data_IF_575999659817
#
_entry.id   IF_575999659817
#
_cell.length_a   1.000
_cell.length_b   1.000
_cell.length_c   1.000
_cell.angle_alpha   90.00
_cell.angle_beta   90.00
_cell.angle_gamma   90.00
#
_symmetry.space_group_name_H-M   'P 1'
#
loop_
_entity.id
_entity.type
_entity.pdbx_description
1 polymer ?
#
# COMPACT_ATOMS: atom_id res chain seq x y z
N UNK A 1 20.61 -16.06 4.88
CA UNK A 1 19.40 -16.28 6.19
C UNK A 1 19.50 -16.47 7.23
N UNK A 2 19.56 -15.32 8.35
CA UNK A 2 19.81 -14.97 9.46
C UNK A 2 18.71 -16.56 10.50
N UNK A 3 19.31 -17.42 10.35
CA UNK A 3 18.71 -18.55 11.56
C UNK A 3 18.45 -17.69 12.62
N UNK A 4 17.24 -17.78 13.05
CA UNK A 4 15.91 -17.56 14.70
C UNK A 4 16.52 -16.84 15.42
N UNK A 5 16.88 -15.52 15.10
CA UNK A 5 17.36 -14.39 15.83
C UNK A 5 16.88 -14.41 17.66
N UNK A 6 17.23 -13.85 18.26
CA UNK A 6 16.51 -14.08 19.93
C UNK A 6 15.03 -12.91 19.39
N UNK A 7 13.88 -13.34 19.96
CA UNK A 7 13.14 -13.14 20.17
C UNK A 7 12.74 -11.50 20.95
N UNK A 8 12.58 -10.54 19.78
CA UNK A 8 12.42 -8.66 20.46
C UNK A 8 11.23 -8.34 20.63
N UNK A 9 11.33 -7.48 21.69
CA UNK A 9 10.23 -6.71 22.48
C UNK A 9 9.51 -6.01 21.44
N UNK A 10 9.75 -5.59 19.91
CA UNK A 10 8.34 -5.45 19.36
C UNK A 10 7.83 -7.10 18.91
N UNK A 11 8.32 -8.19 18.68
CA UNK A 11 7.53 -9.24 18.28
C UNK A 11 6.61 -9.48 18.99
N UNK A 12 7.01 -9.37 20.88
CA UNK A 12 6.25 -9.73 21.58
C UNK A 12 5.13 -8.47 21.72
N UNK A 13 5.61 -7.38 21.95
CA UNK A 13 4.77 -6.40 21.72
C UNK A 13 3.58 -6.67 20.81
N UNK A 14 4.19 -6.73 19.61
CA UNK A 14 2.59 -7.27 18.39
C UNK A 14 1.94 -8.43 18.73
N UNK A 15 2.67 -9.60 19.66
CA UNK A 15 1.48 -10.57 19.87
C UNK A 15 0.48 -10.41 21.06
N UNK A 16 1.12 -9.62 22.12
CA UNK A 16 0.23 -8.93 23.24
C UNK A 16 -1.18 -8.22 22.79
N UNK A 17 -0.60 -7.38 21.66
CA UNK A 17 -1.66 -6.54 20.69
C UNK A 17 -2.48 -7.51 19.67
N UNK A 18 -2.39 -8.56 19.24
CA UNK A 18 -2.93 -8.80 18.19
C UNK A 18 -3.64 -10.20 19.16
N UNK A 19 -3.35 -10.77 20.18
CA UNK A 19 -4.17 -12.19 21.03
C UNK A 19 -5.65 -11.31 21.47
N UNK A 20 -5.56 -10.18 22.30
CA UNK A 20 -6.90 -9.94 22.88
C UNK A 20 -7.73 -9.45 21.95
N UNK A 21 -7.21 -8.67 20.77
CA UNK A 21 -7.93 -8.46 19.53
C UNK A 21 -8.47 -9.25 18.77
N UNK A 22 -8.26 -10.64 18.59
CA UNK A 22 -8.34 -11.97 18.10
C UNK A 22 -9.64 -12.83 19.24
N UNK A 23 -9.16 -12.64 20.05
CA UNK A 23 -10.34 -13.21 21.58
C UNK A 23 -11.63 -12.39 20.96
N UNK A 24 -11.36 -11.48 21.26
CA UNK A 24 -12.59 -10.15 21.04
C UNK A 24 -13.43 -10.45 19.85
N UNK A 25 -12.48 -10.80 18.94
CA UNK A 25 -13.20 -10.83 17.34
C UNK A 25 -14.56 -12.23 17.60
N UNK A 26 -13.36 -13.46 18.57
CA UNK A 26 -14.19 -14.74 18.15
C UNK A 26 -15.02 -14.71 19.14
N UNK A 27 -14.93 -13.72 20.58
CA UNK A 27 -16.39 -13.58 21.15
C UNK A 27 -17.35 -12.91 20.42
N UNK A 28 -16.99 -11.40 19.77
CA UNK A 28 -18.31 -11.29 18.89
C UNK A 28 -18.73 -11.67 17.83
N UNK A 29 -17.94 -12.53 17.43
CA UNK A 29 -18.62 -13.61 16.14
C UNK A 29 -20.34 -14.82 17.11
N UNK A 30 -19.79 -15.11 18.65
CA UNK A 30 -20.10 -15.89 18.71
C UNK A 30 -21.17 -15.14 19.65
N UNK A 31 -21.32 -14.22 20.19
CA UNK A 31 -22.88 -12.86 20.29
C UNK A 31 -23.65 -12.80 19.65
N UNK A 32 -23.02 -12.76 18.43
CA UNK A 32 -23.87 -12.39 16.74
C UNK A 32 -24.81 -13.42 16.84
N UNK A 33 -23.64 -14.73 16.68
CA UNK A 33 -24.55 -16.38 16.53
C UNK A 33 -25.66 -16.28 17.66
N UNK A 34 -25.42 -16.33 18.63
CA UNK A 34 -26.02 -16.65 20.14
C UNK A 34 -27.41 -15.56 19.60
N UNK A 35 -27.32 -14.27 19.53
CA UNK A 35 -28.37 -13.74 18.93
C UNK A 35 -29.20 -14.04 17.93
N UNK A 36 -28.66 -14.13 16.79
CA UNK A 36 -29.04 -14.83 15.27
C UNK A 36 -29.79 -16.19 15.91
N UNK A 37 -29.80 -17.18 16.86
CA UNK A 37 -30.12 -18.47 17.22
C UNK A 37 -31.39 -18.05 18.25
N UNK A 38 -31.38 -16.75 18.72
CA UNK A 38 -32.28 -16.54 19.30
C UNK A 38 -33.38 -15.84 18.58
N UNK A 39 -33.18 -15.12 17.72
CA UNK A 39 -34.23 -14.54 16.65
C UNK A 39 -34.78 -16.03 16.39
N UNK A 40 -34.19 -16.76 15.63
CA UNK A 40 -34.53 -17.87 14.76
C UNK A 40 -35.47 -18.85 15.92
N UNK A 41 -35.50 -19.03 17.36
CA UNK A 41 -35.60 -19.53 17.95
C UNK A 41 -37.21 -19.05 18.62
N UNK A 42 -37.16 -18.00 18.68
CA UNK A 42 -38.41 -16.13 18.63
C UNK A 42 -39.25 -16.56 17.84
N UNK A 43 -38.09 -16.79 16.34
CA UNK A 43 -39.23 -17.00 14.94
C UNK A 43 -39.95 -18.45 15.14
N UNK A 44 -39.10 -19.17 15.57
CA UNK A 44 -40.13 -20.73 15.14
C UNK A 44 -41.07 -21.25 16.09
N UNK A 45 -41.13 -19.98 17.29
CA UNK A 45 -41.96 -20.44 18.46
C UNK A 45 -42.97 -19.21 18.18
N UNK A 46 -42.95 -18.39 17.43
CA UNK A 46 -44.28 -17.53 17.18
C UNK A 46 -44.59 -18.26 15.80
N UNK A 47 -43.74 -19.17 15.37
CA UNK A 47 -44.15 -19.86 13.61
C UNK A 47 -45.41 -20.97 14.33
N UNK A 48 -45.22 -21.08 15.63
CA UNK A 48 -45.75 -22.13 16.20
C UNK A 48 -47.29 -22.28 16.25
N UNK A 49 -47.29 -20.32 17.13
CA UNK A 49 -48.42 -19.56 17.22
C UNK A 49 -49.23 -19.32 16.22
N UNK A 50 -48.86 -18.57 15.60
CA UNK A 50 -49.42 -18.49 13.64
C UNK A 50 -49.92 -19.14 12.69
N UNK A 51 -49.83 -20.56 13.33
CA UNK A 51 -50.03 -21.93 12.42
C UNK A 51 -51.80 -22.12 12.60
N UNK A 52 -52.54 -21.40 13.31
CA UNK A 52 -53.69 -21.53 13.32
C UNK A 52 -55.01 -20.70 12.74
N UNK A 53 -54.49 -19.27 11.51
CA UNK A 53 -55.00 -18.53 11.13
C UNK A 53 -54.12 -17.76 9.39
N UNK A 54 -54.55 -17.99 8.50
CA UNK A 54 -54.56 -17.19 7.23
C UNK A 54 -53.74 -17.89 6.85
N UNK A 55 -54.22 -18.12 5.56
CA UNK A 55 -53.92 -18.43 3.65
C UNK A 55 -53.33 -17.06 3.23
N UNK A 56 -52.09 -17.11 2.48
CA UNK A 56 -52.35 -16.70 0.89
C UNK A 56 -51.99 -15.26 0.90
N UNK A 57 -50.82 -14.74 0.54
CA UNK A 57 -50.86 -13.68 -0.48
C UNK A 57 -48.93 -13.29 -0.92
N UNK A 58 -48.63 -14.38 -2.10
CA UNK A 58 -47.22 -14.22 -2.69
C UNK A 58 -47.47 -12.62 -3.43
N UNK A 59 -46.77 -11.43 -2.37
CA UNK A 59 -46.10 -10.33 -3.82
C UNK A 59 -45.96 -9.31 -3.07
N UNK A 60 -44.19 -9.62 -2.58
CA UNK A 60 -43.92 -8.49 -2.11
C UNK A 60 -42.45 -8.91 -2.75
N UNK A 61 -41.84 -9.81 -3.08
CA UNK A 61 -40.60 -10.91 -3.40
C UNK A 61 -39.67 -9.95 -4.98
N UNK A 62 -40.61 -8.44 -4.90
CA UNK A 62 -39.84 -7.53 -6.62
C UNK A 62 -39.12 -6.52 -6.13
N UNK A 63 -39.16 -6.34 -5.20
CA UNK A 63 -38.38 -4.27 -4.30
C UNK A 63 -37.34 -4.89 -3.86
N UNK A 64 -36.05 -5.65 -3.63
CA UNK A 64 -35.24 -5.79 -2.70
C UNK A 64 -34.28 -5.82 -3.72
N UNK A 65 -33.71 -4.91 -4.94
CA UNK A 65 -32.23 -5.34 -5.44
C UNK A 65 -32.12 -3.54 -6.27
N UNK A 66 -32.68 -2.70 -5.98
CA UNK A 66 -32.58 -1.33 -6.42
C UNK A 66 -32.68 -0.49 -5.14
N UNK A 67 -31.74 -0.08 -4.21
CA UNK A 67 -31.80 1.04 -3.59
C UNK A 67 -30.63 0.87 -2.20
N UNK A 68 -29.66 1.79 -2.49
CA UNK A 68 -28.09 1.91 -1.74
C UNK A 68 -28.38 2.25 -0.28
N UNK A 69 -27.99 1.60 0.50
CA UNK A 69 -27.04 1.88 1.89
C UNK A 69 -28.53 2.72 2.63
N UNK A 70 -28.95 2.74 2.80
CA UNK A 70 -30.08 4.25 3.66
C UNK A 70 -29.21 3.89 5.11
N UNK A 71 -28.78 4.30 5.61
CA UNK A 71 -28.00 4.24 7.37
C UNK A 71 -29.58 3.77 7.89
N UNK A 72 -29.91 3.36 8.30
CA UNK A 72 -31.24 3.72 9.71
C UNK A 72 -30.09 4.32 10.58
N UNK A 73 -30.55 5.87 10.89
CA UNK A 73 -30.07 6.71 12.07
C UNK A 73 -31.05 6.53 13.12
N UNK A 74 -30.54 5.79 14.21
CA UNK A 74 -30.68 6.71 15.76
C UNK A 74 -30.04 5.64 16.73
N UNK A 75 -28.55 6.30 16.89
CA UNK A 75 -27.79 6.00 17.86
C UNK A 75 -27.47 7.15 18.14
N UNK A 76 -27.61 7.86 19.28
CA UNK A 76 -27.40 9.21 19.58
C UNK A 76 -25.50 8.67 19.79
N UNK A 77 -24.23 9.41 19.13
CA UNK A 77 -23.03 9.38 19.12
C UNK A 77 -22.99 10.32 20.32
N UNK A 78 -22.85 9.69 21.21
CA UNK A 78 -22.33 10.13 22.62
C UNK A 78 -20.74 10.02 21.92
N UNK A 79 -20.08 10.62 22.13
CA UNK A 79 -18.31 11.01 21.89
C UNK A 79 -17.03 10.42 23.21
N UNK A 80 -17.71 9.21 23.63
CA UNK A 80 -16.85 8.59 24.46
C UNK A 80 -15.25 8.60 24.65
N UNK A 81 -14.92 9.46 25.35
CA UNK A 81 -13.43 9.15 25.61
C UNK A 81 -12.59 8.08 25.14
N UNK A 82 -11.42 8.39 24.67
CA UNK A 82 -10.54 6.80 24.15
C UNK A 82 -10.39 6.08 25.49
N UNK A 83 -10.29 6.76 26.80
CA UNK A 83 -10.44 5.86 27.60
C UNK A 83 -11.14 4.72 28.10
N UNK A 84 -12.96 5.85 27.63
CA UNK A 84 -13.84 4.65 27.98
C UNK A 84 -13.88 3.40 26.80
N UNK A 85 -13.97 4.14 26.05
CA UNK A 85 -13.88 3.11 24.67
C UNK A 85 -12.79 1.82 25.01
N UNK A 86 -11.47 2.25 25.82
CA UNK A 86 -10.55 1.04 26.12
C UNK A 86 -10.88 0.45 27.01
N UNK A 87 -11.44 0.85 28.24
CA UNK A 87 -12.19 0.28 29.05
C UNK A 87 -13.08 -0.91 29.05
N UNK A 88 -14.15 -0.57 28.14
CA UNK A 88 -15.27 -0.98 27.58
C UNK A 88 -14.75 -2.67 27.10
N UNK A 89 -13.63 -2.23 25.85
CA UNK A 89 -13.26 -3.65 25.25
C UNK A 89 -12.23 -4.22 26.25
N UNK A 90 -11.67 -3.54 27.40
CA UNK A 90 -10.80 -4.33 28.29
C UNK A 90 -11.95 -4.93 28.97
N UNK A 91 -12.79 -4.61 29.34
CA UNK A 91 -14.06 -5.28 30.14
C UNK A 91 -14.77 -6.28 28.91
N UNK A 92 -14.71 -6.25 28.20
CA UNK A 92 -15.50 -7.32 26.77
C UNK A 92 -17.20 -6.84 26.71
N UNK A 93 -17.23 -5.41 27.11
CA UNK A 93 -18.41 -5.12 26.82
C UNK A 93 -19.53 -5.71 26.00
N UNK A 94 -20.38 -6.64 25.59
CA UNK A 94 -21.24 -7.32 24.43
C UNK A 94 -21.94 -5.69 23.50
N UNK A 95 -21.96 -4.52 23.93
CA UNK A 95 -22.61 -3.60 23.12
C UNK A 95 -21.47 -3.35 22.00
N UNK A 96 -19.96 -2.64 22.74
CA UNK A 96 -19.14 -2.50 22.11
C UNK A 96 -18.77 -3.74 21.28
N UNK A 97 -18.00 -5.10 21.37
CA UNK A 97 -17.86 -5.76 21.07
C UNK A 97 -18.66 -5.51 19.67
N UNK A 98 -20.00 -5.90 19.92
CA UNK A 98 -21.11 -6.08 18.29
C UNK A 98 -20.93 -5.07 17.42
N UNK A 99 -20.81 -3.65 18.20
CA UNK A 99 -20.91 -2.55 17.45
C UNK A 99 -19.53 -2.48 16.38
N UNK A 100 -18.37 -2.63 17.40
CA UNK A 100 -17.12 -2.76 16.09
C UNK A 100 -16.67 -3.98 15.89
N UNK A 101 -17.21 -5.11 16.00
CA UNK A 101 -17.42 -6.47 14.82
C UNK A 101 -16.51 -6.32 13.39
N UNK A 102 -17.12 -5.32 12.46
CA UNK A 102 -16.11 -5.49 11.31
C UNK A 102 -14.77 -4.92 11.73
N UNK A 103 -14.40 -3.96 12.38
CA UNK A 103 -13.16 -3.46 12.52
C UNK A 103 -12.66 -4.24 13.44
N UNK A 104 -12.69 -4.99 14.45
CA UNK A 104 -12.27 -6.44 14.99
C UNK A 104 -11.69 -7.10 14.53
N UNK A 105 -13.15 -8.04 13.25
CA UNK A 105 -12.48 -8.78 12.36
C UNK A 105 -10.77 -8.03 11.58
N UNK A 106 -11.48 -7.17 11.37
CA UNK A 106 -10.86 -6.37 10.08
C UNK A 106 -8.70 -6.39 10.78
N UNK A 107 -8.83 -6.09 12.04
CA UNK A 107 -7.57 -6.33 12.97
C UNK A 107 -7.06 -7.72 13.28
N UNK A 108 -7.89 -8.59 13.02
CA UNK A 108 -8.01 -9.75 13.50
C UNK A 108 -7.00 -10.30 11.91
N UNK A 109 -7.70 -10.56 11.20
CA UNK A 109 -7.08 -11.11 9.65
C UNK A 109 -6.21 -9.97 9.43
N UNK A 110 -5.33 -9.08 9.68
CA UNK A 110 -4.17 -8.05 9.43
C UNK A 110 -3.26 -9.02 10.17
N UNK A 111 -4.06 -9.11 11.45
CA UNK A 111 -2.75 -10.22 12.61
C UNK A 111 -2.89 -11.46 12.25
N UNK A 112 -3.53 -12.41 11.79
CA UNK A 112 -3.26 -13.55 11.20
C UNK A 112 -2.35 -13.79 9.91
N UNK A 113 -2.72 -12.73 8.93
CA UNK A 113 -1.82 -12.44 7.90
C UNK A 113 -0.48 -12.23 8.50
N UNK A 114 -0.33 -11.81 9.31
CA UNK A 114 1.13 -11.39 9.57
C UNK A 114 1.89 -12.33 10.12
N UNK A 115 0.88 -12.78 11.22
CA UNK A 115 1.71 -14.08 12.08
C UNK A 115 1.95 -15.36 11.00
N UNK A 116 0.90 -15.18 9.87
CA UNK A 116 1.48 -16.22 8.35
C UNK A 116 2.74 -16.26 8.15
N UNK A 117 3.05 -14.76 7.55
CA UNK A 117 4.39 -14.48 7.70
C UNK A 117 5.62 -14.52 7.91
N UNK A 118 5.43 -14.60 9.38
CA UNK A 118 6.80 -14.90 10.57
C UNK A 118 6.45 -16.50 10.64
N UNK A 119 6.27 -16.62 10.74
CA UNK A 119 5.73 -18.58 9.96
C UNK A 119 6.80 -18.65 9.15
N UNK A 120 6.43 -18.44 8.22
CA UNK A 120 7.14 -18.72 6.82
C UNK A 120 8.09 -17.99 6.38
N UNK A 121 8.87 -16.92 7.01
CA UNK A 121 9.93 -16.42 6.64
C UNK A 121 10.96 -16.30 8.19
N UNK A 122 10.62 -17.05 9.54
CA UNK A 122 11.33 -16.88 10.64
C UNK A 122 11.03 -18.55 11.25
N UNK A 123 9.86 -19.09 10.68
CA UNK A 123 10.55 -20.58 11.45
C UNK A 123 10.64 -21.65 10.06
N UNK A 124 11.78 -22.67 10.16
CA UNK A 124 11.77 -23.69 9.38
C UNK A 124 10.46 -25.04 9.68
N UNK A 125 9.22 -24.31 9.39
CA UNK A 125 8.02 -25.49 9.70
C UNK A 125 7.85 -25.72 8.21
N UNK A 126 8.33 -24.66 6.99
CA UNK A 126 7.78 -25.13 5.75
C UNK A 126 9.24 -25.22 5.28
N UNK A 127 9.85 -26.00 4.31
CA UNK A 127 11.22 -26.31 3.74
C UNK A 127 11.64 -25.27 3.39
N UNK A 128 12.62 -25.00 2.84
CA UNK A 128 13.44 -23.75 2.17
C UNK A 128 14.06 -24.43 0.84
N UNK A 129 13.53 -23.76 -0.04
CA UNK A 129 14.19 -23.82 -1.55
C UNK A 129 14.82 -22.73 -2.04
N UNK A 130 15.91 -22.95 -2.72
CA UNK A 130 17.19 -22.17 -3.44
C UNK A 130 16.15 -21.75 -4.93
N UNK A 131 16.32 -20.36 -5.10
CA UNK A 131 16.31 -19.56 -6.21
C UNK A 131 16.88 -20.34 -7.61
N UNK A 132 15.81 -20.72 -8.49
CA UNK A 132 16.26 -21.38 -9.50
C UNK A 132 15.68 -20.10 -10.89
N UNK A 133 17.23 -19.37 -11.53
CA UNK A 133 16.45 -18.98 -12.76
C UNK A 133 16.27 -19.44 -13.45
N UNK A 134 15.75 -19.83 -14.85
CA UNK A 134 15.59 -20.06 -16.30
C UNK A 134 14.97 -18.85 -16.97
N UNK A 135 15.85 -18.48 -17.67
CA UNK A 135 16.02 -17.30 -18.76
C UNK A 135 14.85 -17.90 -19.78
N UNK A 136 14.66 -18.66 -20.22
CA UNK A 136 13.45 -18.97 -21.17
C UNK A 136 11.67 -19.11 -20.65
N UNK A 137 11.89 -19.78 -19.50
CA UNK A 137 10.66 -19.32 -18.46
C UNK A 137 10.43 -18.24 -18.16
N UNK A 138 11.50 -17.38 -17.85
CA UNK A 138 11.31 -16.32 -17.87
C UNK A 138 10.22 -15.16 -18.24
N UNK A 139 11.32 -15.66 -19.60
CA UNK A 139 10.69 -14.53 -20.73
C UNK A 139 9.37 -15.56 -21.20
N UNK A 140 9.02 -16.87 -21.39
CA UNK A 140 7.36 -16.80 -21.73
C UNK A 140 6.90 -16.54 -20.46
N UNK A 141 6.86 -16.15 -19.16
CA UNK A 141 5.69 -16.05 -18.44
C UNK A 141 5.76 -14.34 -18.56
N UNK A 142 6.72 -13.61 -19.22
CA UNK A 142 6.88 -11.92 -19.69
C UNK A 142 6.20 -11.74 -20.41
N UNK A 143 6.11 -12.44 -21.90
CA UNK A 143 4.90 -12.79 -23.17
C UNK A 143 3.65 -12.80 -22.44
N UNK A 144 3.69 -13.64 -21.78
CA UNK A 144 2.51 -14.25 -21.35
C UNK A 144 1.58 -13.01 -20.54
N UNK A 145 2.39 -12.75 -19.88
CA UNK A 145 1.86 -10.84 -19.07
C UNK A 145 1.56 -9.98 -20.10
N UNK A 146 2.53 -10.11 -21.04
CA UNK A 146 1.96 -9.01 -22.29
C UNK A 146 0.70 -9.49 -22.28
N UNK A 147 0.79 -10.01 -22.99
CA UNK A 147 -1.01 -10.73 -23.72
C UNK A 147 -2.28 -10.58 -22.97
N UNK A 148 -2.02 -10.64 -21.62
CA UNK A 148 -3.06 -10.46 -20.54
C UNK A 148 -3.54 -9.52 -20.42
N UNK A 149 -2.22 -8.73 -20.72
CA UNK A 149 -1.82 -7.08 -20.48
C UNK A 149 -2.96 -6.02 -21.38
N UNK A 150 -2.56 -7.00 -22.76
CA UNK A 150 -3.02 -6.38 -24.07
C UNK A 150 -4.49 -6.71 -24.11
N UNK A 151 -4.92 -7.99 -24.07
CA UNK A 151 -6.21 -8.42 -23.69
C UNK A 151 -7.26 -7.70 -22.76
N UNK A 152 -6.44 -7.11 -21.31
CA UNK A 152 -7.23 -5.87 -20.82
C UNK A 152 -7.49 -4.94 -21.28
N UNK A 153 -6.20 -4.55 -21.11
CA UNK A 153 -6.12 -2.84 -21.81
C UNK A 153 -6.93 -2.22 -22.48
N UNK A 154 -7.14 -3.20 -23.72
CA UNK A 154 -8.15 -2.59 -24.77
C UNK A 154 -9.56 -2.60 -24.42
N UNK A 155 -10.11 -2.99 -23.26
CA UNK A 155 -11.53 -2.51 -22.75
C UNK A 155 -11.41 -1.61 -22.80
N UNK A 156 -12.13 -0.21 -24.08
CA UNK A 156 -12.44 1.14 -23.51
C UNK A 156 -13.33 1.57 -22.85
N UNK A 157 -12.74 2.34 -21.68
CA UNK A 157 -13.76 3.18 -20.75
C UNK A 157 -13.93 4.49 -21.24
N UNK A 158 -15.20 4.23 -21.67
CA UNK A 158 -16.04 5.67 -21.88
C UNK A 158 -16.24 6.21 -20.59
N UNK A 159 -15.41 6.29 -19.72
CA UNK A 159 -15.70 7.26 -18.44
C UNK A 159 -15.47 8.80 -19.18
N UNK A 160 -16.45 9.37 -19.25
CA UNK A 160 -16.96 10.94 -19.22
C UNK A 160 -16.44 11.57 -18.15
N UNK A 161 -15.32 12.32 -17.90
CA UNK A 161 -14.44 13.43 -16.99
C UNK A 161 -15.45 14.20 -16.24
N UNK A 162 -15.45 13.61 -14.80
CA UNK A 162 -15.92 14.53 -13.88
C UNK A 162 -14.69 15.90 -13.58
N UNK A 163 -13.95 15.72 -14.51
CA UNK A 163 -12.83 17.10 -14.45
C UNK A 163 -12.89 18.02 -15.58
N UNK A 164 -13.45 17.36 -16.82
CA UNK A 164 -13.46 18.19 -17.96
C UNK A 164 -14.53 17.89 -18.41
N UNK A 165 -15.66 17.06 -18.58
CA UNK A 165 -17.04 17.01 -19.62
C UNK A 165 -16.21 16.53 -21.34
N UNK A 166 -15.30 15.97 -21.25
CA UNK A 166 -14.73 15.73 -22.86
C UNK A 166 -13.99 14.54 -22.51
N UNK A 167 -14.05 13.50 -23.49
CA UNK A 167 -13.81 11.79 -23.60
C UNK A 167 -12.36 11.83 -23.91
N UNK A 168 -11.33 12.73 -23.57
CA UNK A 168 -10.31 12.21 -23.51
C UNK A 168 -9.49 12.66 -22.45
N UNK A 169 -9.02 11.67 -20.91
CA UNK A 169 -7.71 12.72 -20.19
C UNK A 169 -6.72 11.67 -20.65
N UNK A 170 -5.52 12.27 -20.73
CA UNK A 170 -3.94 12.10 -20.85
C UNK A 170 -3.54 11.82 -19.60
N UNK A 171 -3.57 9.98 -19.78
CA UNK A 171 -3.10 9.58 -18.08
C UNK A 171 -4.58 9.66 -17.49
N UNK A 172 -5.04 8.78 -17.47
CA UNK A 172 -6.58 8.43 -16.69
C UNK A 172 -6.04 7.66 -15.03
N UNK A 173 -6.72 8.00 -14.26
CA UNK A 173 -6.54 7.75 -13.38
C UNK A 173 -6.36 5.91 -13.33
N UNK A 174 -7.48 5.12 -13.57
CA UNK A 174 -7.34 4.06 -13.94
C UNK A 174 -6.34 3.45 -15.14
N UNK A 175 -5.97 4.13 -16.01
CA UNK A 175 -4.42 3.67 -16.53
C UNK A 175 -3.62 3.91 -15.86
N UNK A 176 -3.34 4.75 -14.56
CA UNK A 176 -2.08 4.61 -13.36
C UNK A 176 -2.13 3.65 -12.98
N UNK A 177 -3.41 3.09 -12.27
CA UNK A 177 -3.55 1.88 -11.45
C UNK A 177 -3.40 0.83 -12.12
N UNK A 178 -3.21 0.81 -13.70
CA UNK A 178 -3.02 -0.36 -14.76
C UNK A 178 -1.95 -0.44 -14.48
N UNK A 179 -0.97 0.64 -14.71
CA UNK A 179 0.68 0.61 -15.57
C UNK A 179 1.29 0.56 -13.82
N UNK A 180 0.58 0.81 -13.17
CA UNK A 180 1.82 0.21 -11.04
C UNK A 180 1.17 -1.07 -11.25
N UNK A 181 0.14 -1.64 -11.46
CA UNK A 181 0.25 -3.38 -11.04
C UNK A 181 0.86 -3.96 -11.81
N UNK A 182 0.88 -3.56 -13.65
CA UNK A 182 2.19 -4.43 -14.16
C UNK A 182 3.53 -4.38 -13.74
N UNK A 183 3.79 -3.32 -13.33
CA UNK A 183 4.98 -2.68 -13.11
C UNK A 183 5.39 -3.62 -11.51
N UNK A 184 4.26 -3.72 -10.60
CA UNK A 184 4.48 -4.84 -9.36
C UNK A 184 4.18 -6.25 -9.76
N UNK A 185 3.73 -6.34 -10.89
CA UNK A 185 4.07 -7.64 -11.18
C UNK A 185 5.52 -8.31 -11.56
N UNK A 186 5.95 -7.28 -12.24
CA UNK A 186 7.62 -7.47 -12.99
C UNK A 186 8.76 -7.60 -11.38
N UNK A 187 8.38 -6.64 -10.63
CA UNK A 187 9.10 -6.63 -9.54
C UNK A 187 9.36 -8.14 -8.79
N UNK A 188 8.03 -8.57 -8.71
CA UNK A 188 7.70 -9.60 -8.39
C UNK A 188 8.50 -10.63 -8.46
N UNK A 189 8.34 -11.07 -10.02
CA UNK A 189 8.96 -11.74 -11.23
C UNK A 189 10.57 -11.67 -10.68
N UNK A 190 10.91 -10.42 -11.12
CA UNK A 190 12.75 -9.95 -10.76
C UNK A 190 13.14 -10.74 -9.15
N UNK A 191 12.55 -10.06 -8.40
CA UNK A 191 12.81 -11.19 -7.06
C UNK A 191 12.39 -12.60 -7.17
N UNK A 192 11.48 -12.88 -7.40
CA UNK A 192 11.37 -14.72 -7.43
C UNK A 192 12.37 -15.31 -7.96
N UNK A 193 12.56 -14.56 -9.23
CA UNK A 193 14.24 -15.56 -10.12
C UNK A 193 15.57 -15.11 -9.85
N UNK A 194 15.19 -14.32 -9.57
CA UNK A 194 16.44 -13.52 -8.74
C UNK A 194 17.07 -13.12 -10.00
N UNK A 195 16.41 -12.36 -10.58
CA UNK A 195 16.83 -12.23 -12.56
C UNK A 195 17.57 -10.82 -12.68
N UNK A 196 19.25 -11.01 -12.25
CA UNK A 196 20.35 -9.73 -12.22
C UNK A 196 19.93 -9.23 -13.79
N UNK A 197 20.02 -9.83 -14.85
CA UNK A 197 19.82 -9.19 -16.12
C UNK A 197 18.65 -7.83 -16.34
N UNK A 198 17.47 -7.93 -15.80
CA UNK A 198 16.53 -6.85 -15.68
C UNK A 198 16.75 -5.84 -14.57
N UNK A 199 17.71 -5.70 -13.75
CA UNK A 199 18.10 -4.98 -12.57
C UNK A 199 17.97 -3.50 -13.49
N UNK A 200 18.29 -3.07 -14.49
CA UNK A 200 18.30 -1.74 -15.49
C UNK A 200 16.92 -1.17 -15.23
N UNK A 201 15.62 -2.44 -16.18
CA UNK A 201 14.66 -1.85 -16.82
C UNK A 201 14.10 -2.16 -15.53
N UNK A 202 14.02 -2.93 -14.03
CA UNK A 202 13.47 -2.58 -12.60
C UNK A 202 14.02 -1.16 -12.14
N UNK A 203 15.13 -0.82 -12.42
CA UNK A 203 15.16 1.01 -12.05
C UNK A 203 14.83 2.08 -12.46
N UNK A 204 14.65 1.64 -14.15
CA UNK A 204 13.45 2.13 -14.96
C UNK A 204 11.82 2.77 -14.20
N UNK A 205 11.59 1.47 -13.79
CA UNK A 205 10.12 1.34 -13.26
C UNK A 205 9.91 2.06 -11.86
N UNK A 206 11.55 2.16 -10.91
CA UNK A 206 11.39 2.79 -9.85
C UNK A 206 11.43 3.97 -9.93
N UNK A 207 12.13 4.74 -11.30
CA UNK A 207 12.03 6.05 -11.42
C UNK A 207 10.56 6.72 -11.86
N UNK A 208 9.84 5.46 -12.98
CA UNK A 208 8.57 5.51 -13.10
C UNK A 208 7.39 5.92 -12.54
N UNK A 209 7.50 5.28 -10.85
CA UNK A 209 6.95 5.54 -9.38
C UNK A 209 7.11 6.68 -9.18
N UNK A 210 8.44 7.25 -8.74
CA UNK A 210 8.67 8.58 -8.29
C UNK A 210 8.00 9.62 -8.78
N UNK A 211 8.39 9.39 -10.81
CA UNK A 211 7.95 10.51 -11.70
C UNK A 211 5.88 10.38 -11.21
N UNK A 212 5.28 9.44 -11.37
CA UNK A 212 3.86 9.47 -11.17
C UNK A 212 3.86 9.66 -9.50
N UNK A 213 4.84 9.77 -8.73
CA UNK A 213 4.49 10.35 -7.13
C UNK A 213 4.66 12.48 -7.06
N UNK A 214 5.70 12.59 -8.17
CA UNK A 214 5.39 13.86 -8.65
C UNK A 214 4.33 14.52 -8.78
N UNK A 215 4.02 13.60 -10.14
CA UNK A 215 2.64 14.16 -11.00
C UNK A 215 1.52 13.92 -10.60
N UNK A 216 1.47 12.53 -9.82
CA UNK A 216 -0.05 12.81 -8.93
C UNK A 216 -0.12 13.74 -7.90
N UNK A 217 0.71 14.08 -6.79
CA UNK A 217 0.48 14.48 -5.75
C UNK A 217 0.86 15.89 -6.32
N UNK A 218 1.40 16.78 -7.08
CA UNK A 218 1.29 17.64 -7.51
C UNK A 218 0.29 18.46 -8.14
N UNK A 219 -0.64 17.41 -9.01
CA UNK A 219 -1.65 17.66 -9.44
C UNK A 219 -2.48 17.90 -8.93
N UNK A 220 -2.64 17.07 -7.55
CA UNK A 220 -3.89 16.65 -6.75
C UNK A 220 -3.56 18.25 -5.80
N UNK A 221 -2.44 18.59 -4.98
CA UNK A 221 -2.24 19.78 -4.55
C UNK A 221 -2.59 21.06 -5.19
N UNK A 222 -2.55 20.99 -6.30
CA UNK A 222 -2.24 22.31 -7.37
C UNK A 222 -3.93 22.30 -7.79
N UNK A 223 -4.23 21.21 -8.41
CA UNK A 223 -6.16 21.70 -8.36
C UNK A 223 -7.21 21.76 -6.82
N UNK A 224 -7.05 20.74 -6.44
CA UNK A 224 -7.55 20.92 -5.19
C UNK A 224 -7.77 21.90 -4.13
N UNK A 225 -6.14 22.63 -4.20
CA UNK A 225 -6.00 23.38 -3.12
C UNK A 225 -6.36 23.28 -1.43
N UNK A 226 -6.61 21.81 -1.39
CA UNK A 226 -6.33 20.88 0.05
C UNK A 226 -4.92 20.61 1.07
N UNK A 227 -4.36 21.56 1.44
CA UNK A 227 -3.33 20.89 2.32
C UNK A 227 -3.90 20.54 3.85
N UNK A 228 -5.00 20.04 3.74
CA UNK A 228 -5.09 19.20 5.09
C UNK A 228 -4.14 18.36 5.22
N UNK A 229 -3.73 18.64 6.99
CA UNK A 229 -2.63 17.55 7.80
C UNK A 229 -3.48 16.12 7.64
N UNK A 230 -4.63 16.03 7.89
CA UNK A 230 -5.67 15.08 8.27
C UNK A 230 -5.59 13.92 6.82
N UNK A 231 -5.38 14.76 5.66
CA UNK A 231 -5.68 13.74 4.08
C UNK A 231 -4.31 13.50 4.11
N UNK A 232 -2.93 14.53 4.41
CA UNK A 232 -1.62 13.83 3.72
C UNK A 232 -1.54 12.94 4.55
N UNK A 233 -1.89 12.78 5.96
CA UNK A 233 -1.54 11.65 7.08
C UNK A 233 -2.09 10.31 6.57
N UNK A 234 -3.72 10.53 5.97
CA UNK A 234 -4.36 9.22 5.73
C UNK A 234 -3.70 8.76 4.36
N UNK A 235 -2.78 9.33 3.42
CA UNK A 235 -2.18 9.24 2.41
C UNK A 235 -1.29 8.73 2.79
N UNK A 236 -0.33 9.13 3.63
CA UNK A 236 0.71 8.40 4.46
C UNK A 236 0.85 7.18 5.11
N UNK A 237 -0.52 7.01 5.90
CA UNK A 237 -0.90 5.86 6.49
C UNK A 237 -1.01 4.89 5.58
N UNK A 238 -1.84 5.05 4.29
CA UNK A 238 -2.28 3.81 3.85
C UNK A 238 -1.07 3.49 2.69
N UNK A 239 0.11 4.61 2.35
CA UNK A 239 1.25 3.64 1.86
C UNK A 239 2.25 2.59 2.73
N UNK A 240 2.43 3.09 4.34
CA UNK A 240 3.44 2.84 5.17
C UNK A 240 2.86 1.70 5.74
N UNK A 241 1.20 1.85 6.11
CA UNK A 241 0.87 0.91 7.06
C UNK A 241 1.41 -0.74 7.22
N UNK A 242 1.17 -1.29 6.14
CA UNK A 242 1.38 -2.67 5.77
C UNK A 242 2.94 -3.29 5.79
N UNK A 243 3.79 -2.18 5.21
CA UNK A 243 5.40 -2.05 6.04
C UNK A 243 5.59 -1.98 7.06
N UNK A 244 5.18 -0.77 7.89
CA UNK A 244 5.20 -1.10 9.32
C UNK A 244 5.46 -2.11 10.27
N UNK A 245 4.16 -2.96 10.14
CA UNK A 245 3.86 -4.10 10.46
C UNK A 245 4.93 -5.34 10.33
N UNK A 246 5.29 -5.57 9.07
CA UNK A 246 6.03 -5.94 8.39
C UNK A 246 7.75 -5.99 8.82
N UNK A 247 7.80 -4.64 9.19
CA UNK A 247 9.07 -4.44 9.62
C UNK A 247 9.24 -4.53 11.27
N UNK A 248 8.30 -4.88 11.86
CA UNK A 248 7.77 -5.15 13.33
C UNK A 248 8.43 -6.55 13.44
N UNK A 249 7.20 -7.25 12.72
CA UNK A 249 7.09 -8.75 13.20
C UNK A 249 8.36 -9.26 12.87
N UNK A 250 8.67 -8.52 11.08
CA UNK A 250 9.68 -9.82 10.28
C UNK A 250 10.90 -9.42 11.36
N UNK A 251 11.06 -8.27 11.97
CA UNK A 251 12.58 -8.05 12.78
C UNK A 251 13.25 -7.26 11.40
N UNK A 252 12.63 -6.66 10.40
CA UNK A 252 13.63 -5.96 9.27
C UNK A 252 13.58 -4.73 9.67
N UNK A 253 14.71 -4.11 8.76
CA UNK A 253 15.02 -2.91 8.49
C UNK A 253 14.39 -2.30 7.58
N UNK A 254 13.08 -1.44 7.58
CA UNK A 254 12.69 -0.37 6.96
C UNK A 254 13.27 -0.04 5.32
N UNK A 255 15.04 0.11 4.99
CA UNK A 255 14.98 0.20 4.05
C UNK A 255 15.24 -1.00 2.97
N UNK A 256 14.83 -2.70 3.45
CA UNK A 256 14.50 -3.42 3.32
C UNK A 256 13.00 -3.35 2.56
N UNK A 257 12.46 -2.42 2.72
CA UNK A 257 11.56 -2.29 1.57
C UNK A 257 10.99 -0.22 1.12
N UNK A 258 12.59 -0.04 0.49
CA UNK A 258 12.71 1.52 0.22
C UNK A 258 11.93 1.62 -0.88
N UNK A 259 11.04 1.13 -2.00
CA UNK A 259 10.15 1.98 -2.19
C UNK A 259 9.34 2.60 -1.63
N UNK A 260 8.68 2.54 -0.33
CA UNK A 260 7.95 3.17 0.92
C UNK A 260 8.26 4.48 1.13
N UNK A 261 9.35 4.30 1.54
CA UNK A 261 10.48 5.50 2.49
C UNK A 261 10.28 6.66 1.14
N UNK A 262 11.57 6.05 -0.34
CA UNK A 262 10.85 6.99 -1.23
C UNK A 262 10.01 7.73 -1.88
N UNK A 263 8.90 7.35 -1.65
CA UNK A 263 7.32 7.07 -1.76
C UNK A 263 7.49 8.56 -1.04
N UNK A 264 7.24 8.72 0.23
CA UNK A 264 7.34 9.15 1.42
C UNK A 264 7.82 10.30 1.72
N UNK A 265 9.35 10.22 1.20
CA UNK A 265 10.17 11.17 0.90
C UNK A 265 9.21 12.27 -0.07
N UNK A 266 9.52 12.13 -1.06
CA UNK A 266 9.02 12.69 -2.53
C UNK A 266 7.83 13.45 -2.28
N UNK A 267 6.69 12.72 -1.85
CA UNK A 267 5.62 13.05 -0.96
C UNK A 267 5.71 13.93 -0.19
N UNK A 268 6.79 14.03 0.55
CA UNK A 268 6.53 15.22 1.80
C UNK A 268 7.10 16.26 1.14
N UNK A 269 8.18 15.92 -0.02
CA UNK A 269 8.79 17.07 -0.48
C UNK A 269 8.04 18.08 -1.29
N UNK A 270 7.13 17.30 -2.26
CA UNK A 270 5.82 18.08 -2.92
C UNK A 270 4.94 18.96 -2.76
N UNK A 271 4.66 18.10 -1.21
CA UNK A 271 3.82 18.60 0.11
C UNK A 271 4.48 20.20 0.41
N UNK A 272 6.06 20.10 0.39
CA UNK A 272 6.59 20.84 0.78
C UNK A 272 6.67 22.08 0.54
N UNK A 273 6.68 21.93 -1.38
CA UNK A 273 7.32 22.87 -2.26
C UNK A 273 6.07 23.27 -2.83
N UNK A 274 4.81 23.12 -2.68
CA UNK A 274 3.60 23.13 -2.63
C UNK A 274 2.40 24.17 -1.71
N UNK A 275 2.97 23.40 -0.32
CA UNK A 275 2.50 24.14 0.49
C UNK A 275 3.06 25.19 1.06
N UNK A 276 4.08 25.35 1.05
CA UNK A 276 4.96 26.59 1.33
C UNK A 276 4.39 27.95 0.51
N UNK A 277 3.91 28.64 0.86
CA UNK A 277 2.81 30.11 -0.28
C UNK A 277 2.21 29.82 -0.88
N UNK A 278 1.45 28.58 -0.64
CA UNK A 278 0.41 28.57 -1.34
C UNK A 278 -0.71 29.28 -2.05
N UNK A 279 -1.09 30.08 -1.50
CA UNK A 279 -1.31 31.29 -2.01
C UNK A 279 -1.07 31.77 -3.75
N UNK A 280 0.31 31.71 -3.67
CA UNK A 280 0.98 32.49 -4.80
C UNK A 280 1.17 31.44 -6.13
N UNK A 281 0.83 30.10 -5.45
CA UNK A 281 0.78 28.86 -6.72
C UNK A 281 0.72 29.47 -7.99
N UNK A 282 -0.49 30.45 -8.19
CA UNK A 282 -1.63 30.52 -9.14
C UNK A 282 -0.27 31.67 -10.09
N UNK A 283 0.85 32.03 -9.57
CA UNK A 283 1.85 33.06 -10.64
C UNK A 283 2.96 32.11 -10.77
N UNK A 284 2.80 32.17 -12.36
CA UNK A 284 3.98 31.27 -13.08
C UNK A 284 5.36 31.32 -12.82
N UNK A 285 5.76 32.43 -12.20
CA UNK A 285 7.04 32.90 -12.00
C UNK A 285 6.73 32.50 -10.57
N UNK A 286 5.77 32.57 -9.69
CA UNK A 286 6.53 31.93 -8.39
C UNK A 286 6.55 30.37 -8.61
N UNK A 287 5.67 30.01 -9.31
CA UNK A 287 6.07 28.32 -9.34
C UNK A 287 7.09 27.91 -9.95
N UNK A 288 7.70 28.57 -11.26
CA UNK A 288 9.16 28.39 -11.50
C UNK A 288 10.14 28.80 -10.15
N UNK A 289 10.54 29.71 -9.72
CA UNK A 289 11.01 30.21 -8.83
C UNK A 289 11.24 28.62 -7.74
N UNK A 290 9.78 28.02 -7.23
CA UNK A 290 9.24 27.05 -6.56
C UNK A 290 10.61 25.66 -6.98
N UNK A 291 9.94 25.27 -8.14
CA UNK A 291 10.70 24.36 -9.18
C UNK A 291 12.19 24.73 -8.96
N UNK A 292 12.70 25.48 -9.11
CA UNK A 292 14.27 26.04 -9.31
C UNK A 292 14.81 25.40 -7.78
N UNK A 293 14.04 26.41 -7.03
CA UNK A 293 14.44 26.19 -5.53
C UNK A 293 14.51 24.72 -5.29
N UNK A 294 13.61 23.50 -5.55
CA UNK A 294 13.22 22.17 -5.55
C UNK A 294 14.81 21.36 -6.19
N UNK A 295 14.94 21.84 -7.47
CA UNK A 295 16.61 21.72 -7.68
C UNK A 295 17.51 22.18 -6.49
N UNK A 296 17.54 23.05 -6.41
CA UNK A 296 18.88 23.79 -5.33
C UNK A 296 18.78 23.01 -3.74
N UNK A 297 17.73 22.45 -3.96
CA UNK A 297 17.59 21.59 -2.16
C UNK A 297 18.29 20.08 -2.59
N UNK A 298 17.99 19.47 -3.93
CA UNK A 298 18.59 18.50 -4.24
C UNK A 298 20.36 18.72 -4.52
N UNK A 299 19.75 19.34 -5.14
CA UNK A 299 21.95 19.92 -4.98
C UNK A 299 22.84 19.95 -3.96
N UNK A 300 22.21 20.67 -2.75
CA UNK A 300 22.34 21.30 -1.57
C UNK A 300 22.44 19.56 -0.64
N UNK A 301 21.51 18.80 -0.55
CA UNK A 301 21.29 17.73 -0.24
C UNK A 301 21.92 16.20 -0.29
N UNK A 302 22.57 16.17 -1.41
CA UNK A 302 22.69 15.29 -2.17
C UNK A 302 24.37 15.05 -2.60
N UNK A 303 24.71 16.53 -3.61
CA UNK A 303 26.27 16.81 -4.16
C UNK A 303 26.77 17.24 -3.07
N UNK A 304 26.22 17.85 -2.10
CA UNK A 304 27.47 18.52 -1.36
C UNK A 304 28.19 17.07 0.30
N UNK A 305 29.09 16.73 0.01
CA UNK A 305 29.44 16.05 1.16
C UNK A 305 29.28 16.04 2.38
N UNK A 306 29.28 15.43 3.10
CA UNK A 306 28.40 15.17 4.32
C UNK A 306 27.06 15.95 4.96
N UNK A 307 26.55 17.21 3.56
CA UNK A 307 25.30 17.71 4.09
C UNK A 307 24.11 16.43 4.30
N UNK A 308 24.27 15.43 3.53
CA UNK A 308 23.10 14.61 3.76
C UNK A 308 23.07 13.55 4.97
N UNK A 309 24.87 13.31 5.14
CA UNK A 309 24.59 12.68 6.82
C UNK A 309 24.34 13.33 7.73
N UNK A 310 24.51 14.40 7.99
CA UNK A 310 23.92 15.40 8.96
C UNK A 310 22.31 15.50 8.99
N UNK A 311 21.91 15.54 7.29
CA UNK A 311 20.35 16.12 7.49
C UNK A 311 19.26 14.65 7.80
N UNK A 312 20.53 13.33 7.22
CA UNK A 312 19.59 12.34 7.56
C UNK A 312 20.13 11.78 9.06
N UNK A 313 20.87 12.36 9.70
CA UNK A 313 21.40 11.28 11.10
C UNK A 313 20.34 10.77 11.92
N UNK A 314 19.50 11.85 12.43
CA UNK A 314 18.05 12.25 12.90
C UNK A 314 17.17 10.89 13.08
N UNK A 315 16.88 10.71 11.81
CA UNK A 315 16.50 9.79 10.61
C UNK A 315 17.15 8.15 10.85
N UNK A 316 17.92 7.97 10.97
CA UNK A 316 18.86 6.88 10.93
C UNK A 316 18.54 5.53 11.81
N UNK A 317 17.38 6.30 12.72
CA UNK A 317 16.84 4.93 13.15
C UNK A 317 15.97 4.21 12.75
N UNK A 318 14.64 4.88 11.45
CA UNK A 318 14.21 4.60 10.57
C UNK A 318 14.81 4.16 8.96
N UNK A 319 15.67 4.85 8.64
CA UNK A 319 16.40 4.83 7.37
C UNK A 319 17.69 4.07 7.20
N UNK A 320 18.09 3.75 8.75
CA UNK A 320 19.58 3.09 8.31
C UNK A 320 19.54 1.54 8.29
N UNK A 321 20.47 1.27 7.31
CA UNK A 321 20.99 -0.15 7.05
C UNK A 321 21.85 -0.85 7.09
N UNK A 322 22.14 -1.99 7.54
CA UNK A 322 23.14 -2.66 7.81
C UNK A 322 23.38 -3.56 6.94
N UNK A 323 24.08 -3.54 5.75
CA UNK A 323 24.42 -4.57 5.34
C UNK A 323 25.39 -5.91 5.88
N UNK A 324 24.89 -6.70 5.59
CA UNK A 324 25.59 -8.23 6.59
C UNK A 324 26.63 -8.40 5.77
N UNK A 325 26.84 -8.02 4.11
CA UNK A 325 27.80 -8.72 3.24
C UNK A 325 28.99 -7.53 3.08
N UNK A 326 28.30 -5.94 3.57
CA UNK A 326 29.20 -5.29 3.39
C UNK A 326 29.47 -4.16 4.55
N UNK A 327 29.61 -4.89 6.33
CA UNK A 327 29.81 -4.35 7.06
C UNK A 327 30.37 -3.01 7.29
N UNK A 328 31.49 -2.44 6.40
CA UNK A 328 32.47 -1.06 6.20
C UNK A 328 31.54 -0.05 5.71
N UNK A 329 30.25 0.00 4.90
CA UNK A 329 29.71 0.99 4.42
C UNK A 329 28.92 1.90 5.57
N UNK A 330 28.68 2.98 5.74
CA UNK A 330 27.95 3.90 6.89
C UNK A 330 26.40 3.26 6.43
N UNK A 331 25.62 3.63 7.79
CA UNK A 331 24.06 2.88 7.74
C UNK A 331 23.77 3.73 6.50
N UNK A 332 23.64 4.63 6.12
CA UNK A 332 22.89 5.90 5.38
C UNK A 332 23.28 5.53 4.22
N UNK A 333 24.39 4.89 4.10
CA UNK A 333 24.67 4.31 2.47
C UNK A 333 23.85 3.71 1.48
N UNK A 334 23.10 2.81 2.16
CA UNK A 334 22.25 2.36 0.76
C UNK A 334 20.77 3.45 0.66
N UNK A 335 20.49 4.16 1.58
CA UNK A 335 19.68 5.09 1.55
C UNK A 335 20.04 6.48 0.62
N UNK A 336 20.97 6.55 0.87
CA UNK A 336 21.56 7.39 -0.15
C UNK A 336 22.27 7.55 -1.31
N UNK A 337 22.78 6.04 -1.97
CA UNK A 337 22.11 5.07 -3.34
C UNK A 337 21.06 5.26 -3.84
N UNK A 338 20.14 4.84 -3.21
CA UNK A 338 19.12 4.48 -3.47
C UNK A 338 18.01 5.97 -3.60
N UNK A 339 18.53 6.89 -2.64
CA UNK A 339 17.48 8.40 -2.64
C UNK A 339 18.04 8.76 -4.16
N UNK A 340 19.30 8.86 -4.07
CA UNK A 340 20.38 9.34 -5.37
C UNK A 340 19.92 9.26 -6.56
N UNK A 341 19.96 8.45 -6.71
CA UNK A 341 19.83 8.04 -7.94
C UNK A 341 18.72 8.13 -8.79
N UNK A 342 17.37 8.93 -8.38
CA UNK A 342 16.01 8.91 -8.92
C UNK A 342 15.75 10.19 -7.92
N UNK A 343 16.82 10.83 -7.54
CA UNK A 343 17.04 12.54 -7.12
C UNK A 343 16.10 13.56 -7.64
N UNK A 344 15.79 13.39 -9.08
CA UNK A 344 15.70 14.55 -10.11
C UNK A 344 14.10 14.54 -10.35
N UNK A 345 13.80 13.16 -10.52
CA UNK A 345 12.69 12.36 -11.35
C UNK A 345 11.20 12.98 -10.87
N UNK A 346 11.24 12.76 -9.25
CA UNK A 346 10.06 13.60 -9.11
C UNK A 346 9.70 15.66 -9.25
N UNK A 347 10.93 15.50 -9.64
CA UNK A 347 10.60 17.38 -9.84
C UNK A 347 9.93 17.44 -11.63
N UNK A 348 10.84 16.38 -12.61
CA UNK A 348 10.67 16.13 -14.01
C UNK A 348 8.58 15.49 -13.69
N UNK A 349 8.00 15.12 -12.80
CA UNK A 349 7.01 14.54 -12.43
C UNK A 349 6.61 15.86 -12.09
N UNK A 350 6.46 16.93 -11.61
CA UNK A 350 6.16 18.49 -11.35
C UNK A 350 5.64 19.04 -12.11
N UNK A 351 6.87 18.90 -13.02
CA UNK A 351 6.96 19.98 -14.17
C UNK A 351 5.74 19.80 -15.32
N UNK A 352 5.94 18.32 -15.34
CA UNK A 352 4.90 17.79 -16.56
C UNK A 352 3.80 17.66 -16.17
N UNK A 353 2.79 17.61 -14.82
CA UNK A 353 2.02 18.37 -14.43
C UNK A 353 1.24 19.65 -14.02
N UNK A 354 2.25 20.21 -14.07
CA UNK A 354 1.69 21.96 -14.48
C UNK A 354 1.93 22.34 -15.25
N UNK A 355 2.45 21.65 -16.58
CA UNK A 355 2.14 22.08 -18.23
C UNK A 355 1.26 21.07 -18.69
N UNK A 356 0.88 19.97 -18.14
CA UNK A 356 -0.55 18.77 -18.62
C UNK A 356 -1.82 20.01 -18.89
N UNK A 357 -2.24 20.16 -17.73
CA UNK A 357 -3.40 21.39 -17.84
C UNK A 357 -3.36 22.58 -19.34
N UNK A 358 -2.18 22.60 -19.70
CA UNK A 358 -1.76 23.70 -20.53
C UNK A 358 -1.15 22.83 -22.32
N UNK A 359 -1.44 22.04 -21.73
CA UNK A 359 -0.92 20.71 -23.19
C UNK A 359 -1.93 20.81 -24.05
N UNK A 360 -3.54 21.42 -23.59
CA UNK A 360 -5.06 21.02 -24.22
C UNK A 360 -5.12 22.45 -24.79
N UNK A 361 -4.38 23.07 -25.47
CA UNK A 361 -4.58 23.77 -26.51
C UNK A 361 -4.72 23.12 -27.87
N UNK A 362 -6.16 23.32 -28.40
CA UNK A 362 -6.64 22.55 -29.29
C UNK A 362 -5.51 22.05 -30.38
N UNK A 363 -4.76 22.76 -30.65
CA UNK A 363 -4.10 22.12 -32.28
C UNK A 363 -2.46 22.30 -32.12
N UNK A 364 -1.93 21.79 -31.19
CA UNK A 364 -0.32 21.54 -30.77
C UNK A 364 0.47 20.90 -31.10
N UNK A 365 -0.16 19.31 -30.83
CA UNK A 365 0.99 17.65 -30.48
C UNK A 365 1.14 17.52 -31.89
N UNK A 366 2.29 17.54 -31.81
CA UNK A 366 3.02 16.18 -32.92
C UNK A 366 2.67 15.09 -32.54
N UNK A 367 1.57 14.52 -33.31
CA UNK A 367 0.48 13.41 -33.22
C UNK A 367 1.71 12.72 -33.78
N UNK A 368 2.95 12.38 -34.37
CA UNK A 368 3.92 11.58 -35.06
C UNK A 368 5.44 11.68 -34.15
N UNK A 369 5.25 11.97 -33.26
CA UNK A 369 6.58 11.32 -32.33
C UNK A 369 6.46 10.71 -31.00
N UNK A 370 5.19 10.46 -30.65
CA UNK A 370 5.02 9.23 -29.69
C UNK A 370 4.00 8.33 -29.23
N UNK A 371 3.38 8.06 -30.93
CA UNK A 371 2.29 7.03 -30.70
C UNK A 371 2.50 6.16 -31.88
N UNK A 372 3.19 4.95 -31.88
CA UNK A 372 3.21 3.62 -32.47
C UNK A 372 1.45 3.30 -33.18
N UNK A 373 0.66 3.18 -31.89
CA UNK A 373 -0.81 3.26 -31.87
C UNK A 373 -1.87 4.56 -31.41
N UNK A 374 -2.16 5.42 -32.28
CA UNK A 374 -2.77 6.35 -32.13
C UNK A 374 -4.43 5.70 -30.90
N UNK A 375 -4.80 6.55 -30.29
CA UNK A 375 -5.38 6.03 -29.23
C UNK A 375 -5.03 5.35 -28.14
N UNK A 376 -4.06 4.74 -28.36
CA UNK A 376 -3.63 3.95 -27.18
C UNK A 376 -2.21 4.50 -26.37
N UNK A 377 -2.36 5.21 -25.54
CA UNK A 377 -0.81 5.49 -24.95
C UNK A 377 -0.48 4.39 -24.06
N UNK A 378 -0.71 3.26 -23.13
CA UNK A 378 -0.68 2.39 -22.08
C UNK A 378 0.12 1.26 -23.15
N UNK A 379 -0.49 0.79 -24.53
CA UNK A 379 -0.06 0.16 -25.89
C UNK A 379 1.28 0.44 -26.03
N UNK A 380 1.52 1.91 -26.28
CA UNK A 380 2.71 2.31 -27.06
C UNK A 380 4.09 2.33 -25.87
N UNK A 381 3.67 2.50 -24.83
CA UNK A 381 4.52 2.46 -23.14
C UNK A 381 5.11 0.89 -23.09
N UNK A 382 3.87 -0.11 -22.99
CA UNK A 382 3.75 -1.05 -23.11
C UNK A 382 5.21 -1.73 -24.51
N UNK A 383 4.92 -1.42 -25.55
CA UNK A 383 5.49 -2.24 -26.71
C UNK A 383 7.31 -1.31 -26.75
N UNK A 384 7.12 -0.04 -25.91
CA UNK A 384 8.24 0.59 -25.86
C UNK A 384 8.93 -0.12 -24.69
N UNK A 385 8.59 -0.40 -23.53
CA UNK A 385 9.13 -1.28 -22.63
C UNK A 385 9.44 -2.81 -22.80
N UNK A 386 8.67 -3.44 -23.76
CA UNK A 386 9.13 -5.04 -24.63
C UNK A 386 9.93 -4.81 -25.29
N UNK A 387 10.72 -3.77 -26.35
CA UNK A 387 11.46 -3.43 -26.98
C UNK A 387 12.72 -3.43 -26.14
N UNK A 388 12.63 -2.78 -24.90
CA UNK A 388 13.49 -2.14 -24.24
C UNK A 388 13.87 -3.62 -23.39
N UNK A 389 13.61 -4.38 -23.32
CA UNK A 389 13.88 -5.46 -21.99
C UNK A 389 14.00 -6.15 -23.25
N UNK A 390 13.67 -6.55 -24.37
CA UNK A 390 13.99 -7.72 -25.35
C UNK A 390 15.35 -7.32 -25.94
N UNK A 391 14.95 -5.98 -26.11
CA UNK A 391 17.27 -5.16 -26.54
C UNK A 391 18.18 -5.61 -25.76
N UNK A 392 17.81 -4.98 -24.04
CA UNK A 392 18.64 -5.82 -23.15
C UNK A 392 18.74 -7.02 -23.10
N UNK A 393 17.81 -8.02 -23.81
CA UNK A 393 18.22 -9.28 -23.07
C UNK A 393 19.07 -10.32 -24.19
N UNK A 394 18.62 -9.79 -25.30
CA UNK A 394 19.19 -9.73 -26.60
C UNK A 394 20.66 -9.58 -26.82
N UNK A 395 20.98 -8.80 -26.42
CA UNK A 395 22.16 -7.92 -25.96
C UNK A 395 23.56 -8.58 -25.53
N UNK A 396 23.24 -9.76 -24.84
CA UNK A 396 23.67 -10.67 -24.03
C UNK A 396 23.60 -12.54 -24.38
N UNK A 397 23.61 -12.41 -25.64
CA UNK A 397 23.37 -14.16 -25.49
C UNK A 397 24.74 -14.92 -25.42
N UNK A 398 24.58 -16.20 -25.28
CA UNK A 398 24.49 -17.27 -26.44
C UNK A 398 23.06 -17.99 -25.22
N UNK A 399 22.60 -18.64 -27.06
CA UNK A 399 21.35 -19.53 -26.72
C UNK A 399 21.85 -21.22 -26.23
N UNK A 400 20.83 -21.28 -25.31
CA UNK A 400 20.73 -22.77 -24.94
C UNK A 400 19.75 -23.20 -24.44
N UNK A 401 18.66 -23.48 -25.35
CA UNK A 401 17.21 -24.25 -25.16
C UNK A 401 17.38 -25.44 -24.24
N UNK A 402 16.82 -25.17 -23.16
CA UNK A 402 16.80 -26.42 -22.00
C UNK A 402 15.59 -26.55 -20.90
N UNK A 403 14.70 -27.73 -21.38
CA UNK A 403 13.91 -27.91 -20.39
C UNK A 403 12.40 -27.05 -20.04
N UNK A 404 11.46 -26.54 -20.35
CA UNK A 404 10.06 -26.47 -19.85
C UNK A 404 9.69 -27.10 -18.65
N UNK A 405 10.13 -26.16 -17.28
CA UNK A 405 9.65 -26.91 -16.45
C UNK A 405 8.03 -26.53 -15.21
N UNK A 406 7.20 -27.26 -15.95
CA UNK A 406 5.82 -26.91 -15.76
C UNK A 406 5.36 -26.87 -14.16
N UNK A 407 6.47 -27.08 -13.14
CA UNK A 407 6.32 -27.04 -11.68
C UNK A 407 6.58 -25.72 -11.36
N UNK A 408 7.80 -24.98 -11.73
CA UNK A 408 8.01 -23.69 -11.40
C UNK A 408 7.72 -22.57 -11.98
N UNK A 409 6.55 -23.07 -13.23
CA UNK A 409 5.72 -22.46 -13.71
C UNK A 409 4.13 -22.43 -13.04
N UNK A 410 3.98 -23.61 -12.78
CA UNK A 410 2.35 -23.56 -11.60
C UNK A 410 2.74 -23.01 -10.18
N UNK A 411 3.84 -23.28 -9.43
CA UNK A 411 4.33 -22.36 -8.24
C UNK A 411 4.08 -21.57 -8.64
N UNK A 412 4.99 -20.52 -9.56
CA UNK A 412 4.69 -18.83 -9.85
C UNK A 412 3.66 -18.19 -10.15
N UNK A 413 2.44 -19.09 -10.97
CA UNK A 413 1.51 -18.96 -11.02
C UNK A 413 0.55 -18.59 -9.46
N UNK A 414 0.58 -19.89 -8.91
CA UNK A 414 -0.73 -19.82 -7.69
C UNK A 414 0.20 -18.91 -7.18
N UNK A 415 1.19 -18.57 -6.62
CA UNK A 415 2.10 -17.71 -5.55
C UNK A 415 1.31 -16.11 -6.48
N UNK A 416 1.39 -16.20 -7.75
CA UNK A 416 1.09 -14.78 -8.14
C UNK A 416 -0.75 -14.55 -7.90
N UNK A 417 -1.44 -15.48 -7.93
CA UNK A 417 -2.65 -15.24 -7.66
C UNK A 417 -2.87 -15.44 -6.20
N UNK A 418 -2.30 -15.86 -5.52
CA UNK A 418 -1.97 -15.51 -3.31
C UNK A 418 -2.01 -14.20 -3.43
N UNK A 419 -1.01 -14.18 -4.14
CA UNK A 419 -0.30 -12.43 -3.71
C UNK A 419 -1.61 -11.54 -4.16
N UNK A 420 -2.22 -11.76 -6.03
CA UNK A 420 -2.88 -10.82 -5.86
C UNK A 420 -4.36 -10.85 -4.45
N UNK A 421 -5.04 -11.71 -4.60
CA UNK A 421 -5.98 -11.68 -3.52
C UNK A 421 -5.74 -11.58 -2.11
N UNK A 422 -4.56 -11.96 -1.82
CA UNK A 422 -4.17 -10.98 -0.41
C UNK A 422 -3.98 -9.28 -0.49
N UNK A 423 -3.29 -9.22 -1.64
CA UNK A 423 -3.31 -7.64 -1.67
C UNK A 423 -4.10 -7.30 -2.06
N UNK A 424 -5.74 -7.38 -2.76
CA UNK A 424 -6.65 -6.62 -2.69
C UNK A 424 -7.37 -7.09 -1.69
N UNK A 425 -7.29 -8.41 -0.47
CA UNK A 425 -7.55 -8.14 0.55
C UNK A 425 -6.92 -7.20 1.63
N UNK A 426 -5.55 -6.63 1.71
CA UNK A 426 -5.27 -5.58 2.08
C UNK A 426 -5.02 -4.28 2.32
N UNK A 427 -5.62 -4.57 0.50
CA UNK A 427 -5.73 -2.70 0.56
C UNK A 427 -7.31 -2.50 1.23
N UNK A 428 -8.40 -3.40 1.29
CA UNK A 428 -10.08 -3.24 1.89
C UNK A 428 -9.45 -3.03 2.84
N UNK A 429 -9.15 -4.22 3.47
CA UNK A 429 -8.61 -4.06 4.75
C UNK A 429 -7.90 -2.80 6.05
N UNK A 430 -7.02 -1.83 5.22
CA UNK A 430 -6.00 -0.88 5.29
C UNK A 430 -7.06 0.43 4.99
N UNK A 431 -7.90 0.58 4.24
CA UNK A 431 -8.86 1.36 3.37
C UNK A 431 -10.09 1.25 5.06
N UNK A 432 -10.19 0.33 5.26
CA UNK A 432 -11.25 0.31 6.50
C UNK A 432 -10.53 0.63 7.89
N UNK A 433 -9.62 0.54 7.96
CA UNK A 433 -8.64 0.99 9.14
C UNK A 433 -8.43 2.14 9.09
N UNK A 434 -7.80 2.91 8.60
CA UNK A 434 -7.41 4.38 8.10
C UNK A 434 -8.76 5.06 8.42
N UNK A 435 -9.69 4.83 7.73
CA UNK A 435 -10.95 5.23 8.51
C UNK A 435 -11.51 5.66 10.09
N UNK A 436 -10.84 4.66 10.85
CA UNK A 436 -11.24 4.38 12.46
C UNK A 436 -10.00 4.86 12.92
N UNK A 437 -8.51 4.71 11.88
CA UNK A 437 -7.72 5.45 13.13
C UNK A 437 -7.51 7.10 12.57
N UNK A 438 -7.72 7.58 11.23
CA UNK A 438 -7.56 8.77 11.26
C UNK A 438 -9.02 9.07 10.44
N UNK A 439 -9.56 9.85 11.23
CA UNK A 439 -10.86 10.49 11.01
C UNK A 439 -10.63 11.71 9.93
N UNK A 440 -11.63 11.86 9.23
CA UNK A 440 -11.38 13.05 7.58
C UNK A 440 -12.11 14.04 8.60
N UNK A 441 -13.02 14.70 9.83
CA UNK A 441 -13.47 15.81 9.67
C UNK A 441 -12.67 16.68 11.33
N UNK A 442 -12.20 16.12 11.53
CA UNK A 442 -11.76 16.42 13.23
C UNK A 442 -9.83 16.39 13.22
N UNK A 443 -9.28 17.58 13.17
CA UNK A 443 -7.76 17.54 13.09
C UNK A 443 -7.64 17.34 14.55
N UNK A 444 -8.18 17.52 15.93
CA UNK A 444 -8.29 17.75 16.97
C UNK A 444 -8.65 16.13 17.68
N UNK A 445 -9.51 15.08 17.03
CA UNK A 445 -9.41 13.94 16.90
C UNK A 445 -8.73 12.81 16.37
N UNK A 446 -8.09 13.30 15.42
CA UNK A 446 -6.64 13.05 14.86
C UNK A 446 -5.47 12.79 15.68
N UNK A 447 -5.22 13.70 16.49
CA UNK A 447 -4.25 13.96 17.70
C UNK A 447 -4.50 13.24 18.95
N UNK A 448 -5.36 13.09 18.97
CA UNK A 448 -6.35 12.25 20.30
C UNK A 448 -6.01 10.73 19.79
N UNK A 449 -6.35 10.36 19.05
CA UNK A 449 -5.96 9.09 17.94
C UNK A 449 -4.45 8.63 18.01
N UNK A 450 -3.71 9.69 17.59
CA UNK A 450 -2.15 9.36 17.98
C UNK A 450 -1.36 9.39 18.91
N UNK A 451 -1.66 10.05 19.72
CA UNK A 451 -0.98 10.45 20.94
C UNK A 451 -2.14 8.91 21.48
N UNK A 452 -3.30 8.27 21.62
CA UNK A 452 -3.50 6.97 22.27
C UNK A 452 -2.99 5.93 21.36
N UNK A 453 -2.27 5.77 20.10
CA UNK A 453 -2.03 4.80 19.86
C UNK A 453 -0.49 4.89 20.20
N UNK A 454 0.20 5.80 20.07
CA UNK A 454 1.87 6.05 21.15
C UNK A 454 1.54 5.42 22.06
N UNK A 455 0.62 5.77 23.00
CA UNK A 455 0.43 5.54 24.69
C UNK A 455 0.34 3.98 24.32
N UNK A 456 -0.39 3.81 23.86
CA UNK A 456 -0.95 2.09 23.56
C UNK A 456 0.33 1.09 23.34
N UNK A 457 1.03 1.37 22.39
CA UNK A 457 2.68 1.11 22.03
C UNK A 457 3.49 0.66 22.92
N UNK A 458 3.52 2.20 23.35
CA UNK A 458 4.39 1.90 24.79
C UNK A 458 3.95 1.45 25.91
N UNK A 459 3.08 1.23 26.61
CA UNK A 459 2.56 0.72 26.97
C UNK A 459 2.81 -0.75 26.71
N UNK A 460 2.58 -1.70 25.86
CA UNK A 460 2.74 -2.95 24.79
C UNK A 460 4.41 -3.21 25.13
N UNK A 461 5.02 -2.04 24.79
CA UNK A 461 6.61 -2.51 24.46
C UNK A 461 7.02 -2.53 25.66
N UNK A 462 6.70 -1.75 26.22
CA UNK A 462 7.13 -1.53 27.93
C UNK A 462 6.90 -2.61 28.97
N UNK A 463 5.44 -3.50 28.56
CA UNK A 463 5.10 -4.81 28.96
C UNK A 463 6.01 -6.11 28.67
N UNK A 464 6.37 -5.53 27.20
CA UNK A 464 7.37 -6.83 26.40
C UNK A 464 8.63 -6.79 26.86
N UNK A 465 9.34 -5.70 26.75
CA UNK A 465 10.77 -5.37 27.63
C UNK A 465 10.41 -6.09 28.88
N UNK A 466 9.99 -6.19 29.81
CA UNK A 466 9.64 -6.51 31.25
C UNK A 466 9.52 -8.28 31.32
N UNK A 467 8.63 -8.77 30.34
CA UNK A 467 8.63 -10.16 30.18
C UNK A 467 9.46 -11.07 29.55
N UNK A 468 10.72 -10.12 28.96
CA UNK A 468 11.97 -10.33 28.05
C UNK A 468 13.03 -10.64 28.94
N UNK A 469 12.75 -9.70 29.80
CA UNK A 469 13.88 -9.28 31.57
C UNK A 469 13.72 -10.64 32.03
N UNK A 470 12.64 -11.69 32.54
CA UNK A 470 12.16 -12.26 33.85
C UNK A 470 12.89 -13.37 32.74
N UNK A 471 14.05 -13.66 34.09
CA UNK A 471 14.68 -15.36 33.59
C UNK A 471 13.89 -15.80 34.01
N UNK A 472 13.60 -16.84 32.76
CA UNK A 472 13.27 -18.22 32.75
C UNK A 472 14.02 -18.79 33.31
N UNK A 473 13.70 -19.34 34.69
CA UNK A 473 13.99 -20.55 35.11
C UNK A 473 13.50 -21.55 34.02
N UNK A 474 14.77 -22.27 33.60
CA UNK A 474 14.87 -23.93 32.73
C UNK A 474 13.86 -24.63 33.70
N UNK A 475 13.16 -25.37 33.56
CA UNK A 475 13.07 -26.54 34.29
C UNK A 475 13.00 -27.79 33.05
#
# INVERSE_FOLDING_TARGET
MVVSGPITPGQVSFLLGVIPVFIAWIYSEFLEYKKSASHSKVHSDNNLVELGEETIKEDDRAVLLEGGLTRSASAKFHSASIKTNLMRFLTMEDSFLLENRATLRAMAEIGAILVYFYICDRTNLLGESTKKYNRDLFLFLYALLIIVSAMTSLKKHSDKSAFSGKTMQYLSRHQTEEWKGWMQVLFLMYHYFAATEIYNAIRVFIAAYVWMTGFGNFSYYYIRKDFSVARFTQMMWRLNFFVAFCCIVLNNDYMLYYICPMHTLFTLMVYGALGIFSKYNEIPSVMAVKILACFLVVILIWEIPGVFEIFWSPLSFLLGYTDPAKPDLSRLHEWHFRSGLDRYIWIIGMIYAYYHPNVDIPNGQPKWLLSLVPEYPLLNFMLTTAIYILVNIFSTLPCSANSFDYIHLFIFLSSCLASLQISHRLFELTNTLKSVFIPTKENRRLLYNFVAGIAISLILYCTALILLQIPHSRA
#
